data_IF_886781196354
#
_entry.id   IF_886781196354
#
_cell.length_a   1.000
_cell.length_b   1.000
_cell.length_c   1.000
_cell.angle_alpha   90.00
_cell.angle_beta   90.00
_cell.angle_gamma   90.00
#
_symmetry.space_group_name_H-M   'P 1'
#
loop_
_entity.id
_entity.type
_entity.pdbx_description
1 polymer ?
#
# COMPACT_ATOMS: atom_id res chain seq x y z
N UNK A 1 -5.85 27.99 47.46
CA UNK A 1 -4.79 27.38 46.77
C UNK A 1 -5.49 26.13 45.97
N UNK A 2 -5.86 26.92 44.81
CA UNK A 2 -6.58 25.89 43.85
C UNK A 2 -6.67 26.95 42.30
N UNK A 3 -5.80 27.90 42.39
CA UNK A 3 -5.09 28.58 41.08
C UNK A 3 -3.76 28.26 40.05
N UNK A 4 -3.70 27.02 39.79
CA UNK A 4 -2.28 26.76 38.83
C UNK A 4 -2.77 25.42 37.87
N UNK A 5 -3.60 24.20 38.67
CA UNK A 5 -4.06 23.12 37.76
C UNK A 5 -4.77 23.36 37.06
N UNK A 6 -5.75 24.15 36.73
CA UNK A 6 -6.74 24.36 35.79
C UNK A 6 -6.20 24.82 34.28
N UNK A 7 -5.27 25.85 34.71
CA UNK A 7 -4.97 26.56 33.33
C UNK A 7 -3.60 25.62 32.68
N UNK A 8 -2.86 24.81 33.23
CA UNK A 8 -1.91 23.89 32.66
C UNK A 8 -2.90 22.65 31.83
N UNK A 9 -3.95 22.33 32.46
CA UNK A 9 -5.03 21.16 31.86
C UNK A 9 -5.49 21.66 30.10
N UNK A 10 -5.90 22.82 30.22
CA UNK A 10 -6.37 23.84 29.03
C UNK A 10 -5.58 23.81 27.63
N UNK A 11 -4.18 23.90 28.49
CA UNK A 11 -3.23 24.49 27.27
C UNK A 11 -2.73 22.99 26.20
N UNK A 12 -2.66 21.79 27.00
CA UNK A 12 -2.61 20.21 26.48
C UNK A 12 -3.19 19.92 25.54
N UNK A 13 -4.80 20.21 25.16
CA UNK A 13 -6.26 20.39 24.49
C UNK A 13 -6.00 20.98 23.41
N UNK A 14 -5.36 22.03 22.99
CA UNK A 14 -5.32 22.77 21.64
C UNK A 14 -4.50 22.56 20.68
N UNK A 15 -3.20 21.29 21.31
CA UNK A 15 -1.75 21.05 20.16
C UNK A 15 -2.25 20.18 19.39
N UNK A 16 -3.63 18.82 19.69
CA UNK A 16 -4.07 17.99 18.36
C UNK A 16 -4.87 18.62 17.36
N UNK A 17 -4.35 19.06 16.78
CA UNK A 17 -5.04 19.80 15.10
C UNK A 17 -4.47 18.48 14.32
N UNK A 18 -5.39 17.18 14.32
CA UNK A 18 -5.24 15.91 13.32
C UNK A 18 -4.56 17.09 11.89
N UNK A 19 -3.52 17.13 11.54
CA UNK A 19 -3.24 17.16 9.99
C UNK A 19 -3.91 16.35 9.08
N UNK A 20 -4.51 16.76 7.90
CA UNK A 20 -5.13 15.59 7.26
C UNK A 20 -4.16 15.03 6.75
N UNK A 21 -3.90 13.85 7.16
CA UNK A 21 -2.75 13.63 5.93
C UNK A 21 -3.59 12.83 4.78
N UNK A 22 -3.21 13.40 3.58
CA UNK A 22 -3.63 13.16 2.45
C UNK A 22 -2.76 11.28 2.46
N UNK A 23 -3.59 10.58 2.41
CA UNK A 23 -3.82 9.45 1.85
C UNK A 23 -3.96 9.29 0.49
N UNK A 24 -3.03 9.24 -0.20
CA UNK A 24 -3.19 8.82 -1.70
C UNK A 24 -4.78 8.32 -1.80
N UNK A 25 -5.60 8.58 -2.32
CA UNK A 25 -6.61 7.96 -3.37
C UNK A 25 -6.61 7.14 -4.52
N UNK A 26 -5.70 7.23 -5.20
CA UNK A 26 -4.87 6.98 -6.09
C UNK A 26 -4.61 5.16 -6.18
N UNK A 27 -5.26 4.58 -7.12
CA UNK A 27 -4.83 2.83 -6.83
C UNK A 27 -3.07 3.41 -8.17
N UNK A 28 -2.13 2.47 -7.47
CA UNK A 28 -0.91 2.27 -7.67
C UNK A 28 -0.63 1.42 -9.16
N UNK A 29 -0.20 2.66 -10.25
CA UNK A 29 -0.14 2.52 -11.63
C UNK A 29 1.52 1.86 -11.77
N UNK A 30 1.48 1.06 -12.98
CA UNK A 30 3.07 0.57 -13.20
C UNK A 30 4.05 1.48 -14.22
N UNK A 31 5.00 1.76 -14.55
CA UNK A 31 5.51 2.35 -15.38
C UNK A 31 6.08 1.32 -16.23
N UNK A 32 5.64 0.34 -16.80
CA UNK A 32 5.91 -0.86 -17.70
C UNK A 32 5.68 -0.12 -18.97
N UNK A 33 6.29 -0.23 -20.14
CA UNK A 33 6.20 0.14 -21.41
C UNK A 33 6.02 -1.07 -22.12
N UNK A 34 4.21 -1.17 -22.94
CA UNK A 34 3.80 -2.03 -23.48
C UNK A 34 4.66 -1.99 -25.37
N UNK A 35 4.94 -2.97 -25.50
CA UNK A 35 5.45 -3.15 -27.00
C UNK A 35 4.86 -2.99 -28.45
N UNK A 36 4.89 -2.41 -29.02
CA UNK A 36 3.98 -2.15 -30.44
C UNK A 36 4.22 -2.92 -30.89
N UNK A 37 3.48 -4.34 -31.36
CA UNK A 37 3.86 -5.25 -32.78
C UNK A 37 3.69 -3.95 -33.85
N UNK A 38 4.96 -4.81 -34.91
CA UNK A 38 4.65 -4.37 -35.92
C UNK A 38 3.52 -5.34 -37.29
N UNK A 39 2.77 -4.53 -38.09
CA UNK A 39 1.63 -4.95 -39.24
C UNK A 39 2.49 -5.83 -39.41
N UNK A 40 3.74 -5.87 -40.29
CA UNK A 40 4.49 -7.23 -40.84
C UNK A 40 6.14 -7.33 -40.16
N UNK A 41 6.64 -8.12 -39.95
CA UNK A 41 7.82 -8.24 -39.68
C UNK A 41 8.59 -8.31 -40.95
N UNK A 42 9.40 -7.60 -41.18
CA UNK A 42 10.77 -7.77 -42.41
C UNK A 42 11.49 -8.80 -42.62
N UNK A 43 12.13 -9.30 -41.40
CA UNK A 43 12.48 -10.65 -40.85
C UNK A 43 12.94 -10.52 -39.47
N UNK A 44 13.96 -11.92 -39.28
CA UNK A 44 13.73 -12.61 -38.35
C UNK A 44 14.61 -11.55 -37.41
N UNK A 45 15.41 -10.48 -37.10
CA UNK A 45 15.87 -9.65 -36.15
C UNK A 45 14.74 -9.20 -36.36
N UNK A 46 13.76 -8.73 -36.33
CA UNK A 46 12.51 -7.70 -35.65
C UNK A 46 11.78 -8.37 -34.98
N UNK A 47 11.42 -9.94 -35.51
CA UNK A 47 10.90 -10.96 -34.34
C UNK A 47 11.65 -10.94 -33.64
N UNK A 48 13.05 -11.16 -33.39
CA UNK A 48 13.53 -11.73 -32.09
C UNK A 48 13.63 -10.34 -31.05
N UNK A 49 13.99 -9.16 -31.77
CA UNK A 49 13.52 -7.75 -30.66
C UNK A 49 12.39 -7.75 -30.48
N UNK A 50 11.35 -8.02 -31.00
CA UNK A 50 9.93 -7.76 -30.28
C UNK A 50 9.33 -8.99 -29.59
N UNK A 51 9.99 -10.43 -29.38
CA UNK A 51 9.88 -11.03 -28.61
C UNK A 51 11.12 -10.73 -27.30
N UNK A 52 11.53 -10.26 -27.42
CA UNK A 52 12.71 -9.91 -26.00
C UNK A 52 12.19 -8.46 -25.69
N UNK A 53 11.34 -7.70 -25.89
CA UNK A 53 10.67 -6.72 -25.46
C UNK A 53 9.69 -6.79 -24.92
N UNK A 54 8.53 -8.25 -26.02
CA UNK A 54 7.26 -9.10 -24.76
C UNK A 54 7.58 -9.68 -23.80
N UNK A 55 9.23 -10.33 -23.85
CA UNK A 55 9.63 -10.65 -22.24
C UNK A 55 10.19 -9.72 -21.20
N UNK A 56 10.42 -8.67 -21.77
CA UNK A 56 10.68 -7.71 -20.32
C UNK A 56 9.51 -6.97 -20.26
N UNK A 57 8.43 -6.71 -20.92
CA UNK A 57 7.50 -6.31 -20.66
C UNK A 57 6.28 -7.26 -19.70
N UNK A 58 6.37 -8.31 -19.99
CA UNK A 58 5.72 -9.68 -18.49
C UNK A 58 6.59 -9.33 -17.71
N UNK A 59 7.83 -9.35 -17.78
CA UNK A 59 8.59 -9.26 -16.48
C UNK A 59 8.23 -8.37 -15.11
N UNK A 60 8.22 -6.71 -15.80
CA UNK A 60 7.80 -5.34 -15.78
C UNK A 60 6.55 -6.10 -14.81
N UNK A 61 5.94 -6.48 -15.89
CA UNK A 61 4.07 -6.63 -14.86
C UNK A 61 3.94 -7.45 -13.85
N UNK A 62 4.75 -8.91 -13.97
CA UNK A 62 4.75 -9.66 -12.66
C UNK A 62 5.67 -8.93 -11.64
N UNK A 63 6.43 -8.14 -11.99
CA UNK A 63 7.12 -7.23 -10.53
C UNK A 63 6.13 -6.86 -10.30
N UNK A 64 5.38 -6.00 -10.66
CA UNK A 64 4.24 -4.98 -10.19
C UNK A 64 3.12 -5.32 -9.41
N UNK A 65 3.00 -6.59 -10.03
CA UNK A 65 1.84 -7.06 -9.01
C UNK A 65 2.28 -8.45 -7.99
N UNK A 66 3.48 -8.72 -8.52
CA UNK A 66 4.26 -10.20 -7.26
C UNK A 66 4.29 -8.88 -6.14
N UNK A 67 4.89 -7.39 -6.19
CA UNK A 67 5.00 -6.55 -4.73
C UNK A 67 3.46 -5.82 -4.15
N UNK A 68 2.43 -5.89 -4.86
CA UNK A 68 1.32 -5.41 -4.83
C UNK A 68 0.76 -6.25 -4.17
N UNK A 69 0.86 -7.45 -4.07
CA UNK A 69 0.45 -8.86 -3.11
C UNK A 69 0.68 -8.67 -2.26
N UNK A 70 2.48 -8.66 -2.37
CA UNK A 70 2.83 -8.73 -1.00
C UNK A 70 2.59 -7.67 0.31
N UNK A 71 2.27 -6.06 -0.32
CA UNK A 71 1.84 -5.46 0.08
C UNK A 71 0.30 -5.65 0.73
N UNK A 72 -0.68 -6.56 -0.08
CA UNK A 72 -1.42 -6.97 0.46
C UNK A 72 -2.04 -7.61 1.33
N UNK A 73 -0.98 -8.15 1.13
CA UNK A 73 -0.43 -9.47 2.75
C UNK A 73 0.26 -8.90 3.44
N UNK A 74 0.58 -8.11 3.58
CA UNK A 74 1.14 -7.13 5.08
C UNK A 74 -0.19 -6.71 5.66
N UNK A 75 -1.12 -6.02 4.36
CA UNK A 75 -2.03 -4.83 5.37
C UNK A 75 -3.19 -6.30 6.00
N UNK A 76 -3.10 -7.22 5.31
CA UNK A 76 -4.43 -8.03 5.61
C UNK A 76 -3.63 -8.75 7.13
N UNK A 77 -2.50 -9.02 6.98
CA UNK A 77 -1.44 -9.19 8.36
C UNK A 77 -1.97 -8.86 9.39
N UNK A 78 -1.52 -7.11 9.63
CA UNK A 78 -1.88 -6.42 10.40
C UNK A 78 -3.68 -6.01 10.72
N UNK A 79 -4.42 -6.35 9.63
CA UNK A 79 -5.75 -6.30 10.07
C UNK A 79 -6.16 -7.37 11.14
N UNK A 80 -5.44 -8.66 11.08
CA UNK A 80 -5.73 -10.38 11.70
C UNK A 80 -4.94 -10.19 12.64
N UNK A 81 -3.79 -9.07 13.15
CA UNK A 81 -3.32 -8.76 14.49
C UNK A 81 -4.47 -7.93 15.04
N UNK A 82 -4.34 -7.30 15.06
CA UNK A 82 -5.52 -6.43 15.23
C UNK A 82 -6.79 -6.49 15.66
N UNK A 83 -7.68 -7.59 14.93
CA UNK A 83 -8.70 -8.00 15.44
C UNK A 83 -8.13 -9.79 16.45
N UNK A 84 -6.70 -10.09 16.44
CA UNK A 84 -6.23 -11.07 17.30
C UNK A 84 -6.06 -10.76 19.00
N UNK A 85 -5.82 -8.86 18.60
CA UNK A 85 -5.61 -7.89 20.16
C UNK A 85 -6.55 -8.06 20.58
N UNK A 86 -7.80 -7.39 19.62
CA UNK A 86 -9.17 -6.64 20.38
C UNK A 86 -9.70 -8.63 21.19
N UNK A 87 -9.34 -9.40 20.19
CA UNK A 87 -10.12 -10.73 20.96
C UNK A 87 -9.43 -11.58 21.93
N UNK A 88 -8.16 -11.17 22.21
CA UNK A 88 -7.28 -11.24 23.68
C UNK A 88 -7.79 -10.38 24.64
N UNK A 89 -7.83 -9.17 24.61
CA UNK A 89 -8.54 -8.02 24.85
C UNK A 89 -9.89 -8.56 25.92
N UNK A 90 -10.76 -8.73 25.19
CA UNK A 90 -12.42 -9.30 25.23
C UNK A 90 -12.01 -10.38 26.37
N UNK A 91 -11.13 -11.62 26.11
CA UNK A 91 -11.38 -12.80 27.16
C UNK A 91 -10.19 -11.95 27.92
N UNK A 92 -9.23 -11.12 28.08
CA UNK A 92 -8.47 -11.15 29.44
C UNK A 92 -9.56 -10.68 30.80
N UNK A 93 -10.64 -9.56 30.01
CA UNK A 93 -11.91 -9.15 30.72
C UNK A 93 -13.05 -9.83 30.73
N UNK A 94 -13.38 -10.42 30.51
CA UNK A 94 -14.22 -11.49 30.50
C UNK A 94 -15.80 -11.18 29.97
N UNK A 95 -15.25 -10.02 28.64
CA UNK A 95 -16.62 -9.54 27.92
C UNK A 95 -16.63 -10.40 26.82
N UNK A 96 -16.51 -11.41 26.68
CA UNK A 96 -17.12 -12.71 25.42
C UNK A 96 -17.20 -14.06 25.93
#
# INVERSE_FOLDING_TARGET
MTDGKIAGLLVFMIAAVPCPAIADTFAPSHTCIQPVKPDKFNGNHEVTMFDAAVSNYKRCITAFVDEHYGIADLHRSAADQAIAEWNNFLKDNGLN
#
